data_IF_895043298079
#
_entry.id   IF_895043298079
#
_cell.length_a   1.000
_cell.length_b   1.000
_cell.length_c   1.000
_cell.angle_alpha   90.00
_cell.angle_beta   90.00
_cell.angle_gamma   90.00
#
_symmetry.space_group_name_H-M   'P 1'
#
loop_
_entity.id
_entity.type
_entity.pdbx_description
1 polymer ?
#
# COMPACT_ATOMS: atom_id res chain seq x y z
N UNK A 1 9.21 16.76 -2.49
CA UNK A 1 8.07 15.70 -2.13
C UNK A 1 8.36 13.96 -2.35
N UNK A 2 8.29 13.31 -1.45
CA UNK A 2 8.86 12.19 -1.88
C UNK A 2 7.88 11.06 -2.88
N UNK A 3 8.09 10.33 -3.69
CA UNK A 3 6.61 9.93 -4.11
C UNK A 3 7.42 8.32 -4.72
N UNK A 4 6.76 7.46 -4.61
CA UNK A 4 6.71 5.86 -5.93
C UNK A 4 6.65 6.43 -7.03
N UNK A 5 7.34 6.63 -7.64
CA UNK A 5 7.46 6.59 -9.14
C UNK A 5 7.90 5.05 -10.42
N UNK A 6 7.29 4.65 -10.83
CA UNK A 6 7.79 3.58 -12.29
C UNK A 6 7.38 3.90 -13.33
N UNK A 7 8.39 4.15 -13.85
CA UNK A 7 8.64 4.39 -15.15
C UNK A 7 7.49 3.29 -16.13
N UNK A 8 6.68 4.52 -16.96
CA UNK A 8 5.08 3.85 -17.85
C UNK A 8 5.38 2.76 -18.42
N UNK A 9 6.99 2.29 -19.14
CA UNK A 9 7.84 1.08 -19.42
C UNK A 9 7.43 -0.25 -18.11
N UNK A 10 7.25 -0.04 -17.31
CA UNK A 10 7.38 -0.55 -16.48
C UNK A 10 5.96 -0.85 -15.57
N UNK A 11 5.28 -0.14 -15.84
CA UNK A 11 3.65 0.14 -15.11
C UNK A 11 3.20 -1.48 -15.18
N UNK A 12 2.08 -1.21 -14.55
CA UNK A 12 0.99 -3.01 -14.54
C UNK A 12 1.87 -4.26 -13.81
N UNK A 13 3.35 -4.17 -13.40
CA UNK A 13 4.52 -5.03 -13.47
C UNK A 13 4.40 -5.14 -11.69
N UNK A 14 3.79 -4.51 -10.98
CA UNK A 14 3.57 -4.99 -9.90
C UNK A 14 4.84 -4.10 -8.66
N UNK A 15 5.74 -3.34 -9.70
CA UNK A 15 6.74 -2.28 -8.89
C UNK A 15 6.43 -1.20 -8.06
N UNK A 16 5.38 -0.56 -8.08
CA UNK A 16 4.91 0.41 -7.38
C UNK A 16 4.61 -0.49 -6.02
N UNK A 17 3.68 -1.69 -6.32
CA UNK A 17 3.91 -2.39 -4.83
C UNK A 17 4.42 -2.89 -3.93
N UNK A 18 6.01 -3.66 -4.75
CA UNK A 18 7.26 -3.84 -4.44
C UNK A 18 8.00 -3.00 -3.31
N UNK A 19 7.78 -1.67 -4.30
CA UNK A 19 8.61 -0.69 -3.47
C UNK A 19 7.99 -0.46 -2.11
N UNK A 20 6.77 -0.24 -1.95
CA UNK A 20 5.68 0.15 -0.81
C UNK A 20 5.98 -0.96 -0.24
N UNK A 21 5.83 -2.23 -0.23
CA UNK A 21 5.93 -3.22 1.01
C UNK A 21 7.41 -3.02 1.58
N UNK A 22 8.18 -3.13 0.71
CA UNK A 22 9.70 -2.84 0.66
C UNK A 22 9.81 -1.93 1.71
N UNK A 23 9.46 -0.71 1.28
CA UNK A 23 9.59 0.48 2.40
C UNK A 23 8.84 0.52 3.86
N UNK A 24 7.53 -0.35 4.00
CA UNK A 24 7.02 -0.56 5.13
C UNK A 24 7.78 -1.62 5.57
N UNK A 25 8.28 -2.90 5.70
CA UNK A 25 9.30 -3.50 6.44
C UNK A 25 10.44 -3.27 6.36
N UNK A 26 11.20 -2.23 5.79
CA UNK A 26 12.31 -1.39 6.28
C UNK A 26 12.14 -0.73 7.58
N UNK A 27 11.24 0.17 7.14
CA UNK A 27 10.71 0.71 8.58
C UNK A 27 10.16 0.12 9.86
N UNK A 28 9.48 -1.05 9.73
CA UNK A 28 9.23 -2.14 10.85
C UNK A 28 10.37 -2.93 11.12
N UNK A 29 11.30 -3.23 10.80
CA UNK A 29 12.86 -3.51 11.06
C UNK A 29 14.23 -2.83 11.78
N UNK A 30 13.81 -1.30 11.12
CA UNK A 30 14.73 -0.27 11.86
C UNK A 30 14.29 0.33 12.82
N UNK A 31 13.05 -0.03 13.25
CA UNK A 31 12.48 1.02 14.37
C UNK A 31 12.16 2.15 13.71
N UNK A 32 11.81 2.51 12.80
CA UNK A 32 11.91 3.85 12.02
C UNK A 32 10.08 4.59 12.33
N UNK A 33 10.15 5.80 12.27
CA UNK A 33 8.71 6.21 11.84
C UNK A 33 8.97 6.97 10.44
N UNK A 34 7.57 6.44 9.89
CA UNK A 34 7.08 7.10 8.17
C UNK A 34 6.11 8.31 8.12
N UNK A 35 6.66 8.75 7.50
CA UNK A 35 5.79 9.86 7.22
C UNK A 35 5.49 9.88 5.97
N UNK A 36 3.96 9.34 6.24
CA UNK A 36 3.28 9.45 4.69
C UNK A 36 2.57 10.24 4.22
N UNK A 37 3.51 11.00 3.16
CA UNK A 37 2.81 12.19 1.87
C UNK A 37 2.41 11.54 0.50
N UNK A 38 3.17 10.47 0.20
CA UNK A 38 2.71 9.70 -1.28
C UNK A 38 1.08 9.32 -1.26
N UNK A 39 0.27 9.77 -1.97
CA UNK A 39 -1.10 9.31 -1.81
C UNK A 39 -1.32 7.74 -2.49
N UNK A 40 -0.19 7.15 -3.29
CA UNK A 40 0.29 5.96 -3.38
C UNK A 40 0.45 5.35 -2.33
N UNK A 41 1.48 5.43 -1.44
CA UNK A 41 1.76 4.87 -0.71
C UNK A 41 0.59 4.67 0.72
N UNK A 42 0.17 5.81 0.67
CA UNK A 42 -1.20 6.60 1.54
C UNK A 42 -2.93 5.66 1.37
N UNK A 43 -2.96 4.98 0.11
CA UNK A 43 -3.73 4.11 -0.32
C UNK A 43 -3.54 3.05 -0.22
N UNK A 44 -2.16 2.63 -0.45
CA UNK A 44 -1.28 1.30 -0.22
C UNK A 44 -1.87 1.02 0.97
N UNK A 45 -1.36 1.33 1.98
CA UNK A 45 -1.43 1.43 3.53
C UNK A 45 -2.42 1.49 3.86
N UNK A 46 -3.89 1.81 3.63
CA UNK A 46 -5.15 1.27 4.06
C UNK A 46 -5.77 -0.22 3.64
N UNK A 47 -4.70 -0.66 2.24
CA UNK A 47 -5.19 -1.65 2.04
C UNK A 47 -4.67 -3.09 2.93
N UNK A 48 -3.41 -2.82 3.29
CA UNK A 48 -2.23 -3.60 4.48
C UNK A 48 -2.68 -2.96 5.82
N UNK A 49 -3.07 -2.40 6.42
CA UNK A 49 -3.35 -1.31 7.86
C UNK A 49 -3.20 -2.54 8.59
N UNK A 50 -2.23 -2.72 9.36
CA UNK A 50 -2.41 -3.82 10.80
C UNK A 50 -1.91 -3.02 11.97
N UNK A 51 -2.14 -3.26 13.00
CA UNK A 51 -1.60 -2.59 14.50
C UNK A 51 -0.38 -2.38 14.75
N UNK A 52 0.46 -3.43 14.23
CA UNK A 52 2.30 -3.23 13.51
C UNK A 52 2.86 -1.63 13.11
N UNK A 53 1.96 -2.12 11.94
CA UNK A 53 2.44 -0.88 10.90
C UNK A 53 1.99 0.32 11.56
N UNK A 54 0.65 0.73 11.88
CA UNK A 54 0.15 1.78 12.90
C UNK A 54 0.74 2.39 13.42
N UNK A 55 2.19 1.57 14.55
CA UNK A 55 2.83 2.21 15.32
C UNK A 55 3.95 2.83 14.70
N UNK A 56 4.07 2.91 13.75
CA UNK A 56 5.52 3.39 12.98
C UNK A 56 5.01 4.32 11.78
N UNK A 57 3.80 4.44 11.53
CA UNK A 57 3.06 5.28 10.18
C UNK A 57 2.39 6.86 11.37
N UNK A 58 3.00 7.80 10.37
CA UNK A 58 2.80 8.97 10.71
C UNK A 58 2.26 9.75 9.81
N UNK A 59 0.94 10.23 9.88
CA UNK A 59 0.52 10.74 8.11
C UNK A 59 -1.30 11.75 8.59
N UNK A 60 -1.29 12.23 7.73
CA UNK A 60 -3.14 12.85 7.43
C UNK A 60 -3.51 12.00 8.84
N UNK A 61 -4.66 12.83 9.07
CA UNK A 61 -5.20 12.80 10.33
C UNK A 61 -6.62 11.41 9.70
N UNK A 62 -7.01 11.15 8.87
CA UNK A 62 -7.44 10.43 7.74
C UNK A 62 -6.95 8.98 8.18
N UNK A 63 -5.98 8.73 7.82
CA UNK A 63 -5.45 7.44 8.00
C UNK A 63 -5.03 7.28 9.32
N UNK A 64 -4.60 7.66 10.25
CA UNK A 64 -4.89 7.41 11.58
C UNK A 64 -6.23 7.26 12.33
N UNK A 65 -7.55 7.93 11.65
CA UNK A 65 -8.45 7.52 12.28
C UNK A 65 -9.23 6.25 11.75
N UNK A 66 -9.73 5.64 12.37
CA UNK A 66 -10.65 4.54 12.22
C UNK A 66 -10.51 3.06 12.68
N UNK A 67 -11.44 2.52 12.38
CA UNK A 67 -11.01 0.78 13.08
C UNK A 67 -9.51 0.36 12.32
N UNK A 68 -9.02 0.04 12.78
CA UNK A 68 -7.57 -1.09 12.69
C UNK A 68 -9.12 -2.52 12.15
N UNK A 69 -8.47 -2.73 10.36
CA UNK A 69 -9.06 -4.17 10.43
C UNK A 69 -8.27 -4.58 11.12
N UNK A 70 -9.43 -5.92 11.98
CA UNK A 70 -8.78 -7.22 12.29
C UNK A 70 -8.07 -8.02 11.61
N UNK A 71 -6.77 -8.39 12.05
CA UNK A 71 -5.79 -8.59 11.18
C UNK A 71 -6.05 -10.12 10.37
N UNK A 72 -6.63 -9.91 9.56
CA UNK A 72 -6.82 -11.20 8.38
C UNK A 72 -5.16 -11.08 7.52
N UNK A 73 -4.37 -11.61 8.52
CA UNK A 73 -3.28 -12.03 7.40
C UNK A 73 -3.56 -12.85 6.54
N UNK A 74 -4.46 -13.18 5.49
CA UNK A 74 -4.09 -13.56 4.16
C UNK A 74 -2.82 -14.36 4.81
N UNK A 75 -2.84 -15.60 4.88
CA UNK A 75 -1.89 -16.39 4.30
C UNK A 75 -2.05 -16.55 2.73
N UNK A 76 -1.22 -15.70 2.22
CA UNK A 76 -0.81 -15.49 1.02
C UNK A 76 0.00 -16.79 0.69
N UNK A 77 -0.56 -17.69 0.50
CA UNK A 77 0.08 -18.96 -0.96
C UNK A 77 -0.14 -17.70 -1.95
N UNK A 78 1.53 -18.01 -2.11
CA UNK A 78 2.49 -16.92 -3.23
C UNK A 78 1.48 -17.44 -4.51
N UNK A 79 0.40 -18.16 -4.75
CA UNK A 79 -0.19 -18.73 -5.94
C UNK A 79 -1.15 -18.10 -5.59
N UNK A 80 -2.10 -17.01 -5.08
CA UNK A 80 -3.43 -16.25 -5.21
C UNK A 80 -2.75 -14.62 -5.36
N UNK A 81 -1.09 -14.28 -5.75
CA UNK A 81 -0.28 -13.08 -5.74
C UNK A 81 -1.05 -12.39 -7.10
N UNK A 82 -1.52 -12.98 -7.88
CA UNK A 82 -1.95 -12.70 -9.57
C UNK A 82 -3.26 -12.12 -9.71
N UNK A 83 -3.30 -11.12 -8.85
CA UNK A 83 -4.67 -10.15 -9.03
C UNK A 83 -5.10 -9.41 -8.22
N UNK A 84 -4.49 -8.88 -7.52
CA UNK A 84 -4.65 -7.54 -6.77
C UNK A 84 -4.20 -6.54 -7.37
N UNK A 85 -5.65 -5.90 -8.20
CA UNK A 85 -5.29 -4.60 -8.57
C UNK A 85 -4.22 -3.37 -8.46
N UNK A 86 -3.31 -2.92 -9.15
CA UNK A 86 -2.39 -2.02 -8.67
C UNK A 86 -3.80 -0.58 -8.65
N UNK A 87 -3.02 0.25 -6.99
CA UNK A 87 -4.20 1.45 -6.74
C UNK A 87 -4.18 2.23 -7.84
N UNK A 88 -3.11 2.24 -8.64
CA UNK A 88 -3.53 3.16 -9.62
C UNK A 88 -4.25 2.43 -11.20
N UNK A 89 -4.99 1.34 -11.10
CA UNK A 89 -5.77 0.81 -11.93
C UNK A 89 -6.90 0.70 -11.94
N UNK A 90 -7.66 2.07 -12.52
CA UNK A 90 -9.07 2.88 -12.41
C UNK A 90 -9.55 2.13 -14.04
N UNK A 91 -9.17 1.51 -14.35
CA UNK A 91 -9.95 0.67 -15.76
C UNK A 91 -10.87 -0.32 -15.41
N UNK A 92 -12.21 0.36 -15.74
CA UNK A 92 -13.63 -0.37 -15.78
C UNK A 92 -14.29 -0.02 -14.74
N UNK A 93 -15.08 1.10 -14.63
CA UNK A 93 -16.36 1.02 -13.95
C UNK A 93 -17.43 2.49 -14.82
N UNK A 94 -16.85 2.86 -15.87
CA UNK A 94 -17.73 3.27 -16.40
C UNK A 94 -17.87 2.75 -18.05
N UNK A 95 -18.49 1.89 -18.75
CA UNK A 95 -18.63 1.96 -19.98
C UNK A 95 -19.87 0.38 -19.81
N UNK A 96 -20.71 0.69 -19.20
CA UNK A 96 -22.02 0.08 -19.69
C UNK A 96 -23.27 0.78 -20.47
N UNK A 97 -23.66 0.38 -21.36
CA UNK A 97 -24.74 1.33 -22.07
C UNK A 97 -26.19 0.61 -21.52
#
# INVERSE_FOLDING_TARGET
MYAVEVPKKHEGKGLGRLLAETAFIYVIVRNYRMHLTCTYLQRYYETIKTQQLSAYVVGPPHLLTGPHPVAMFPTVEADKLEGMPDPTDTKNRFNKD
#
